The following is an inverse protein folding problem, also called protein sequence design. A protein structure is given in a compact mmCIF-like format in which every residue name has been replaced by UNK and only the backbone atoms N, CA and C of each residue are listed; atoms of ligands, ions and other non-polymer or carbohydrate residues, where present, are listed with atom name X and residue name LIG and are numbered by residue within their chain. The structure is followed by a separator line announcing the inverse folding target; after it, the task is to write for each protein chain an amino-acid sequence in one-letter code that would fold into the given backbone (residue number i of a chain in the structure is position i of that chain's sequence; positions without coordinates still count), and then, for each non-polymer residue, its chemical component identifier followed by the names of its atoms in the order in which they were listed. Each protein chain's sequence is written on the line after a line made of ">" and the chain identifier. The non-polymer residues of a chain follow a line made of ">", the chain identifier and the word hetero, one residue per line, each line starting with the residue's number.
data_IF_569749432009
#
_entry.id   IF_569749432009
#
_cell.length_a   1.000
_cell.length_b   1.000
_cell.length_c   1.000
_cell.angle_alpha   90.00
_cell.angle_beta   90.00
_cell.angle_gamma   90.00
#
_symmetry.space_group_name_H-M   'P 1'
#
loop_
_entity.id
_entity.type
_entity.pdbx_description
1 polymer ?
#
# COMPACT_ATOMS: atom_id res chain seq x y z
N UNK A 1 21.70 14.36 -35.61
CA UNK A 1 20.02 13.68 -35.95
C UNK A 1 19.54 13.40 -35.12
N UNK A 2 19.27 14.61 -33.94
CA UNK A 2 18.42 14.23 -33.14
C UNK A 2 17.48 13.66 -32.79
N UNK A 3 17.56 12.70 -31.70
CA UNK A 3 15.85 12.40 -30.94
C UNK A 3 15.40 13.29 -29.98
N UNK A 4 14.13 13.88 -30.65
CA UNK A 4 13.25 13.99 -29.19
C UNK A 4 13.26 13.23 -28.59
N UNK A 5 13.28 13.33 -26.80
CA UNK A 5 12.65 12.77 -25.96
C UNK A 5 11.70 13.04 -25.81
N UNK A 6 10.40 12.91 -25.58
CA UNK A 6 9.12 13.67 -25.61
C UNK A 6 8.89 13.12 -23.79
N UNK A 7 9.47 14.11 -23.32
CA UNK A 7 8.93 14.17 -21.82
C UNK A 7 7.23 14.58 -21.64
N UNK A 8 6.53 13.15 -21.56
CA UNK A 8 5.10 13.47 -21.43
C UNK A 8 5.03 13.47 -19.72
N UNK A 9 5.01 15.18 -19.75
CA UNK A 9 4.12 16.19 -18.36
C UNK A 9 2.82 15.45 -18.67
N UNK A 10 2.35 15.17 -18.26
CA UNK A 10 0.94 14.58 -17.92
C UNK A 10 -0.24 15.94 -17.48
N UNK A 11 -0.45 17.12 -18.30
CA UNK A 11 -1.25 17.63 -18.27
C UNK A 11 -2.98 17.53 -17.26
N UNK A 12 -3.15 16.80 -16.46
CA UNK A 12 -4.04 15.94 -15.82
C UNK A 12 -4.59 16.62 -14.38
N UNK A 13 -3.62 17.22 -14.05
CA UNK A 13 -3.68 17.83 -12.55
C UNK A 13 -4.41 18.63 -12.27
N UNK A 14 -5.61 19.25 -13.45
CA UNK A 14 -6.59 20.32 -13.06
C UNK A 14 -7.92 19.78 -12.69
N UNK A 15 -8.20 18.51 -12.61
CA UNK A 15 -9.80 18.16 -12.66
C UNK A 15 -9.72 16.98 -11.89
N UNK A 16 -8.60 16.60 -10.70
CA UNK A 16 -8.90 15.49 -9.73
C UNK A 16 -9.23 15.93 -8.88
N UNK A 17 -10.82 15.14 -9.00
CA UNK A 17 -11.10 15.83 -7.23
C UNK A 17 -10.37 15.23 -6.24
N UNK A 18 -9.47 15.89 -5.36
CA UNK A 18 -8.98 15.50 -4.17
C UNK A 18 -9.56 14.37 -3.40
N UNK A 19 -9.33 13.34 -3.82
CA UNK A 19 -10.18 12.28 -2.95
C UNK A 19 -9.62 12.69 -1.72
N UNK A 20 -9.99 13.34 -0.61
CA UNK A 20 -9.47 13.34 0.63
C UNK A 20 -9.76 12.31 1.50
N UNK A 21 -8.33 11.73 1.19
CA UNK A 21 -8.20 10.36 2.23
C UNK A 21 -7.79 10.94 3.47
N UNK A 22 -8.27 10.77 3.81
CA UNK A 22 -8.34 11.08 5.77
C UNK A 22 -7.46 10.12 6.27
N UNK A 23 -6.16 11.34 6.57
CA UNK A 23 -5.01 10.60 7.54
C UNK A 23 -5.79 10.92 8.86
N UNK A 24 -5.78 9.68 9.57
CA UNK A 24 -6.01 9.18 10.81
C UNK A 24 -4.97 9.48 11.66
N UNK A 25 -5.02 10.42 12.26
CA UNK A 25 -3.92 10.93 13.42
C UNK A 25 -4.27 10.32 14.70
N UNK A 26 -3.13 9.02 15.32
CA UNK A 26 -3.75 8.48 16.68
C UNK A 26 -2.58 9.51 17.69
N UNK A 27 -3.52 9.86 18.71
CA UNK A 27 -2.15 10.30 19.89
C UNK A 27 -1.23 8.81 20.41
N UNK A 28 0.07 9.14 20.59
CA UNK A 28 0.88 8.05 20.36
C UNK A 28 1.21 6.76 20.13
N UNK A 29 0.69 6.67 18.82
CA UNK A 29 1.19 6.04 18.18
C UNK A 29 2.00 6.16 17.27
N UNK A 30 3.02 5.40 16.75
CA UNK A 30 4.28 5.95 15.62
C UNK A 30 3.96 5.61 14.73
N UNK A 31 4.02 6.29 13.68
CA UNK A 31 3.37 5.77 12.47
C UNK A 31 5.10 5.82 11.49
N UNK A 32 4.98 5.14 10.37
CA UNK A 32 6.47 4.69 9.84
C UNK A 32 6.89 6.80 9.10
N UNK A 33 7.76 7.02 9.49
CA UNK A 33 8.13 8.43 8.83
C UNK A 33 9.74 8.12 7.99
N UNK A 34 9.64 7.54 7.20
CA UNK A 34 10.90 6.89 6.10
C UNK A 34 10.62 7.73 4.69
N UNK A 35 11.63 8.31 4.38
CA UNK A 35 11.21 9.13 2.84
C UNK A 35 11.86 7.91 1.71
N UNK A 36 10.46 8.09 0.97
CA UNK A 36 10.61 7.14 -0.34
C UNK A 36 12.12 7.42 -0.98
N UNK A 37 12.67 6.33 -1.64
CA UNK A 37 13.97 5.77 -2.54
C UNK A 37 12.73 6.54 -3.71
N UNK A 38 14.58 7.22 -4.67
CA UNK A 38 14.62 7.99 -5.69
C UNK A 38 15.19 6.73 -6.74
N UNK A 39 13.87 6.21 -7.55
CA UNK A 39 14.32 4.41 -8.60
C UNK A 39 14.54 5.69 -9.35
N UNK A 40 15.38 5.30 -10.30
CA UNK A 40 15.95 6.14 -12.14
C UNK A 40 15.66 4.71 -12.81
N UNK A 41 14.44 5.02 -13.48
CA UNK A 41 14.50 4.22 -14.44
C UNK A 41 15.66 4.29 -16.27
N UNK A 42 16.41 5.53 -15.54
CA UNK A 42 17.37 5.30 -16.78
C UNK A 42 18.66 4.38 -16.70
N UNK A 43 18.36 3.48 -16.24
CA UNK A 43 18.93 2.01 -16.18
C UNK A 43 20.46 2.24 -15.10
N UNK A 44 20.28 3.40 -14.39
CA UNK A 44 21.41 3.48 -13.43
C UNK A 44 21.29 2.09 -12.03
N UNK A 45 22.18 1.97 -11.35
CA UNK A 45 21.39 1.22 -9.79
C UNK A 45 21.82 2.46 -9.06
N UNK A 46 20.77 2.19 -8.20
CA UNK A 46 20.82 2.59 -6.66
C UNK A 46 21.40 1.64 -6.00
N UNK A 47 22.34 1.74 -4.94
CA UNK A 47 23.00 0.53 -3.58
C UNK A 47 22.44 1.43 -2.57
N UNK A 48 21.90 0.63 -1.89
CA UNK A 48 21.57 0.61 -0.34
C UNK A 48 22.30 -0.69 0.31
N UNK A 49 23.08 -0.28 1.05
CA UNK A 49 23.78 -1.34 1.86
C UNK A 49 24.40 -2.61 0.70
N UNK A 50 24.30 -3.61 1.21
CA UNK A 50 24.63 -4.78 -0.01
C UNK A 50 23.90 -4.83 -1.01
N UNK A 51 23.07 -4.09 -1.35
CA UNK A 51 22.02 -4.49 -2.73
C UNK A 51 22.37 -3.26 -3.05
N UNK A 52 22.03 -3.98 -4.61
CA UNK A 52 21.69 -3.26 -6.27
C UNK A 52 20.64 -3.34 -6.65
N UNK A 53 19.94 -1.96 -6.57
CA UNK A 53 18.46 -1.93 -7.14
C UNK A 53 18.54 -1.32 -8.56
N UNK A 54 17.61 -1.95 -9.68
CA UNK A 54 17.50 -1.30 -10.71
C UNK A 54 15.82 -1.18 -11.26
N UNK A 55 15.45 -0.14 -11.54
CA UNK A 55 14.33 0.01 -11.99
C UNK A 55 14.60 -0.07 -13.50
N UNK A 56 13.77 -1.07 -14.42
CA UNK A 56 14.02 -0.84 -15.70
C UNK A 56 12.49 -0.44 -16.10
N UNK A 57 11.77 0.10 -17.65
CA UNK A 57 10.71 -0.16 -18.45
C UNK A 57 10.86 -1.73 -18.58
N UNK A 58 9.53 -2.26 -19.23
CA UNK A 58 9.38 -3.40 -19.58
C UNK A 58 9.27 -3.05 -21.24
N UNK A 59 10.31 -4.25 -21.99
CA UNK A 59 9.69 -4.43 -23.82
C UNK A 59 8.24 -4.28 -23.94
N UNK A 60 7.85 -3.73 -24.87
CA UNK A 60 6.33 -3.94 -25.20
C UNK A 60 4.66 -3.35 -24.86
N UNK A 61 4.80 -2.74 -23.77
CA UNK A 61 3.98 -2.15 -22.94
C UNK A 61 4.47 -1.54 -21.65
N UNK A 62 4.52 -0.54 -20.95
CA UNK A 62 4.13 0.38 -20.46
C UNK A 62 4.47 0.58 -18.80
N UNK A 63 4.77 -0.92 -18.53
CA UNK A 63 5.44 -1.57 -17.66
C UNK A 63 6.60 -1.53 -16.79
N UNK A 64 6.78 -1.58 -15.60
CA UNK A 64 8.12 -1.39 -15.20
C UNK A 64 8.94 -2.49 -13.78
N UNK A 65 9.57 -3.02 -14.18
CA UNK A 65 10.01 -3.88 -13.25
C UNK A 65 11.59 -3.42 -12.42
N UNK A 66 11.07 -3.60 -11.22
CA UNK A 66 12.33 -3.62 -10.57
C UNK A 66 13.29 -4.62 -9.82
N UNK A 67 14.55 -4.94 -10.00
CA UNK A 67 15.37 -6.01 -9.98
C UNK A 67 16.33 -5.76 -8.79
N UNK A 68 16.76 -6.32 -7.94
CA UNK A 68 17.27 -6.51 -6.67
C UNK A 68 18.61 -7.29 -6.72
N UNK A 69 19.60 -6.77 -6.62
CA UNK A 69 21.22 -7.99 -6.67
C UNK A 69 21.72 -7.91 -5.09
N UNK A 70 22.19 -9.08 -4.99
CA UNK A 70 22.95 -9.20 -4.17
C UNK A 70 24.31 -9.37 -4.59
N UNK A 71 25.33 -8.50 -4.28
CA UNK A 71 26.13 -8.58 -5.01
C UNK A 71 26.39 -8.40 -6.59
N UNK A 72 26.33 -9.82 -7.40
CA UNK A 72 26.55 -9.69 -8.63
C UNK A 72 24.51 -10.89 -9.08
N UNK A 73 24.05 -11.26 -7.94
CA UNK A 73 23.65 -12.11 -7.84
C UNK A 73 22.01 -11.57 -7.81
N UNK A 74 21.20 -12.01 -8.73
CA UNK A 74 19.82 -11.39 -8.53
C UNK A 74 19.14 -12.19 -7.63
N UNK A 75 18.42 -11.16 -6.58
CA UNK A 75 17.89 -11.63 -5.42
C UNK A 75 16.42 -12.02 -5.52
N UNK A 76 15.85 -10.85 -6.22
CA UNK A 76 14.45 -10.72 -6.43
C UNK A 76 14.18 -9.55 -7.98
N UNK A 77 13.12 -10.22 -8.18
CA UNK A 77 12.88 -9.23 -9.58
C UNK A 77 10.95 -8.87 -9.21
N UNK A 78 10.68 -7.85 -9.43
CA UNK A 78 9.14 -7.50 -9.34
C UNK A 78 8.79 -6.95 -10.47
N UNK A 79 7.89 -8.09 -11.60
CA UNK A 79 7.66 -6.98 -12.68
C UNK A 79 5.63 -6.54 -12.10
N UNK A 80 5.83 -5.15 -12.84
CA UNK A 80 4.49 -4.64 -12.69
C UNK A 80 3.95 -4.52 -14.23
N UNK A 81 3.21 -5.64 -14.50
CA UNK A 81 2.66 -5.47 -16.06
C UNK A 81 1.35 -5.09 -16.12
N UNK A 82 1.04 -4.37 -15.38
CA UNK A 82 -0.69 -3.65 -15.70
C UNK A 82 -0.58 -2.73 -16.79
N UNK A 83 -1.53 -2.42 -17.56
CA UNK A 83 -1.80 -1.81 -18.75
C UNK A 83 -1.36 -0.45 -18.11
N UNK A 84 -1.67 0.21 -17.01
CA UNK A 84 -1.30 1.64 -16.57
C UNK A 84 -0.21 1.42 -15.82
N UNK A 85 0.80 1.22 -15.47
CA UNK A 85 1.84 0.90 -14.25
C UNK A 85 2.91 1.88 -13.84
N UNK A 86 2.26 2.76 -13.02
CA UNK A 86 2.66 4.05 -12.59
C UNK A 86 3.46 3.08 -11.32
N UNK A 87 4.74 2.90 -11.22
CA UNK A 87 5.27 2.84 -9.75
C UNK A 87 5.57 3.89 -9.40
N UNK A 88 4.83 3.74 -8.24
CA UNK A 88 5.30 4.75 -7.36
C UNK A 88 6.38 5.01 -6.33
N UNK A 89 6.06 5.53 -5.03
CA UNK A 89 7.22 5.04 -4.17
C UNK A 89 7.10 3.93 -4.14
N UNK A 90 9.07 4.09 -3.45
CA UNK A 90 9.32 2.61 -2.55
C UNK A 90 9.92 3.24 -1.43
N UNK A 91 9.76 2.35 -0.61
CA UNK A 91 10.33 2.58 1.01
C UNK A 91 11.25 1.54 1.22
N UNK A 92 12.61 1.92 2.19
CA UNK A 92 13.42 0.79 2.50
C UNK A 92 14.08 0.96 3.97
N UNK A 93 13.25 -0.01 4.79
CA UNK A 93 12.98 0.12 6.76
C UNK A 93 12.98 -0.85 6.95
N UNK A 94 13.01 -1.73 7.95
CA UNK A 94 12.80 -2.75 8.76
C UNK A 94 11.48 -2.63 9.21
N UNK A 95 10.73 -3.69 8.64
CA UNK A 95 9.05 -3.75 8.90
C UNK A 95 8.50 -4.78 9.68
N UNK A 96 9.45 -5.52 9.94
CA UNK A 96 8.94 -6.95 10.73
C UNK A 96 9.84 -6.78 12.29
N UNK A 97 10.56 -5.95 12.09
CA UNK A 97 11.41 -5.82 13.70
C UNK A 97 12.40 -7.26 13.61
N UNK A 98 12.52 -7.31 12.60
CA UNK A 98 13.83 -8.56 12.68
C UNK A 98 15.07 -8.11 12.45
N UNK A 99 15.50 -6.97 11.93
CA UNK A 99 16.64 -6.20 12.16
C UNK A 99 17.33 -6.25 10.62
N UNK A 100 16.56 -7.67 10.04
CA UNK A 100 16.97 -7.00 8.08
C UNK A 100 15.66 -6.08 7.40
N UNK A 101 16.48 -5.20 6.48
CA UNK A 101 15.52 -4.29 5.92
C UNK A 101 14.42 -4.59 5.11
N UNK A 102 13.34 -4.37 4.70
CA UNK A 102 12.19 -4.72 4.12
C UNK A 102 12.23 -3.68 2.97
N UNK A 103 11.75 -4.00 1.28
CA UNK A 103 10.81 -3.28 0.62
C UNK A 103 9.36 -2.90 0.79
N UNK A 104 8.76 -1.61 1.13
CA UNK A 104 7.52 -1.04 0.63
C UNK A 104 7.37 -0.62 -0.82
N UNK A 105 6.85 -1.24 -1.51
CA UNK A 105 6.36 -0.41 -3.34
C UNK A 105 5.09 0.17 -3.18
N UNK A 106 4.83 1.09 -3.29
CA UNK A 106 3.12 1.40 -3.91
C UNK A 106 3.45 1.88 -5.02
N UNK A 107 2.58 0.30 -6.20
CA UNK A 107 2.29 0.79 -7.46
C UNK A 107 0.84 1.28 -7.84
N UNK A 108 0.38 2.63 -8.18
CA UNK A 108 -0.62 3.03 -7.86
C UNK A 108 -1.15 2.73 -9.63
N UNK A 109 -2.26 2.72 -9.81
CA UNK A 109 -2.92 2.55 -10.74
C UNK A 109 -4.49 3.02 -11.25
N UNK A 110 -4.41 3.94 -12.00
CA UNK A 110 -6.10 4.23 -12.43
C UNK A 110 -7.61 3.66 -12.55
N UNK A 111 -7.78 3.28 -11.79
CA UNK A 111 -8.94 2.48 -11.93
C UNK A 111 -10.18 3.62 -12.30
N UNK A 112 -11.46 3.05 -11.99
CA UNK A 112 -12.60 3.88 -12.18
C UNK A 112 -13.03 4.90 -11.51
N UNK A 113 -11.95 6.15 -11.77
CA UNK A 113 -12.18 7.48 -11.00
C UNK A 113 -11.88 7.56 -9.22
N UNK A 114 -11.48 6.06 -8.40
CA UNK A 114 -10.61 5.97 -7.63
C UNK A 114 -9.40 5.94 -7.33
N UNK A 115 -8.48 6.23 -6.55
CA UNK A 115 -6.98 5.62 -6.58
C UNK A 115 -7.27 5.01 -5.63
N UNK A 116 -6.82 3.35 -6.74
CA UNK A 116 -6.43 2.22 -5.98
C UNK A 116 -5.18 1.94 -6.12
N UNK A 117 -4.53 1.26 -4.95
CA UNK A 117 -3.21 0.84 -4.82
C UNK A 117 -2.81 -0.63 -4.82
N UNK A 118 -1.92 -0.87 -5.57
CA UNK A 118 -1.18 -1.94 -4.95
C UNK A 118 0.17 -1.72 -4.50
N UNK A 119 -0.28 -2.21 -3.65
CA UNK A 119 1.04 -2.32 -2.60
C UNK A 119 2.06 -4.09 -2.39
N UNK A 120 3.18 -4.06 -2.67
CA UNK A 120 4.14 -5.25 -2.74
C UNK A 120 5.22 -5.11 -1.65
N UNK A 121 4.83 -6.24 -0.66
CA UNK A 121 6.02 -6.31 0.29
C UNK A 121 6.98 -7.32 -0.04
N UNK A 122 8.28 -7.19 0.17
CA UNK A 122 9.07 -7.65 0.15
C UNK A 122 10.18 -7.79 1.32
N UNK A 123 9.58 -9.01 2.06
CA UNK A 123 9.86 -9.25 3.60
C UNK A 123 11.52 -10.06 3.24
N UNK A 124 12.39 -9.46 3.90
CA UNK A 124 13.83 -10.35 4.00
C UNK A 124 13.71 -11.12 5.24
N UNK A 125 14.10 -12.72 4.65
CA UNK A 125 14.02 -13.58 5.93
C UNK A 125 15.08 -14.05 5.97
N UNK A 126 16.46 -14.00 5.16
CA UNK A 126 17.83 -13.80 5.73
C UNK A 126 18.04 -12.91 4.56
N UNK A 127 19.28 -12.35 4.65
CA UNK A 127 20.25 -11.17 4.04
C UNK A 127 19.99 -12.19 2.21
N UNK A 128 19.52 -10.95 1.58
CA UNK A 128 19.48 -11.54 -0.23
C UNK A 128 18.45 -11.86 -0.45
N UNK A 129 17.50 -12.58 0.35
CA UNK A 129 16.30 -13.59 -0.17
C UNK A 129 15.19 -12.82 0.81
N UNK A 130 14.64 -12.87 -0.27
CA UNK A 130 12.95 -11.85 0.30
C UNK A 130 12.18 -13.49 -0.55
N UNK A 131 10.37 -13.05 0.58
CA UNK A 131 9.26 -13.55 0.48
C UNK A 131 8.66 -12.02 0.34
N UNK A 132 7.72 -12.18 -0.88
CA UNK A 132 6.59 -11.59 -1.42
C UNK A 132 5.61 -11.09 -1.20
N UNK A 133 4.43 -10.05 -0.38
CA UNK A 133 3.39 -9.90 -0.46
C UNK A 133 3.06 -9.05 -1.28
N UNK A 134 1.52 -9.56 -1.91
CA UNK A 134 0.93 -8.12 -2.89
C UNK A 134 -0.60 -7.81 -2.15
N UNK A 135 -0.96 -6.87 -2.33
CA UNK A 135 -2.47 -6.23 -1.22
C UNK A 135 -2.84 -5.34 -2.30
N UNK A 136 -4.38 -4.92 -2.56
CA UNK A 136 -4.48 -4.13 -3.02
C UNK A 136 -5.14 -2.85 -1.58
N UNK A 137 -5.25 -1.62 -1.98
CA UNK A 137 -5.68 -0.99 -0.78
C UNK A 137 -6.07 0.41 -2.06
N UNK A 138 -6.24 1.39 -0.59
CA UNK A 138 -7.30 2.60 -1.30
C UNK A 138 -6.43 4.13 -0.88
N UNK A 139 -5.72 4.38 -1.81
CA UNK A 139 -5.07 6.29 -1.19
C UNK A 139 -4.28 5.43 -0.17
N UNK A 140 -2.84 4.84 -0.44
CA UNK A 140 -2.26 3.87 -0.03
C UNK A 140 -1.06 5.36 0.89
N UNK A 141 -0.28 4.89 2.15
CA UNK A 141 0.25 5.73 2.51
C UNK A 141 1.53 5.51 3.47
N UNK A 142 2.57 5.88 3.56
CA UNK A 142 3.99 5.16 4.18
C UNK A 142 3.33 5.14 5.76
N UNK A 143 2.50 6.18 6.36
CA UNK A 143 2.21 6.46 7.51
C UNK A 143 0.79 5.10 7.66
N UNK A 144 0.18 4.35 7.16
CA UNK A 144 -0.40 3.08 6.97
C UNK A 144 0.58 1.91 7.73
N UNK A 145 1.75 2.04 7.62
CA UNK A 145 2.58 1.31 8.73
C UNK A 145 2.41 1.85 9.91
N UNK A 146 2.48 1.00 10.94
CA UNK A 146 1.88 1.90 12.38
C UNK A 146 2.08 0.60 13.66
N UNK A 147 2.93 0.80 14.50
CA UNK A 147 3.17 0.37 15.40
C UNK A 147 2.39 0.64 16.78
N UNK A 148 1.25 -0.01 16.70
CA UNK A 148 -0.50 -0.12 17.22
C UNK A 148 0.17 -0.03 19.19
N UNK A 149 1.06 -1.40 19.23
CA UNK A 149 1.21 -1.74 20.41
C UNK A 149 2.72 -1.15 21.21
N UNK A 150 3.22 -0.93 20.50
CA UNK A 150 4.82 -0.59 20.91
C UNK A 150 6.00 -1.37 21.04
N UNK A 151 5.84 -2.51 20.02
CA UNK A 151 7.07 -3.85 20.33
C UNK A 151 7.57 -3.53 19.16
N UNK A 152 7.93 -2.43 18.43
CA UNK A 152 9.02 -2.31 17.48
C UNK A 152 8.89 -2.81 16.04
N UNK A 153 7.78 -3.52 15.65
CA UNK A 153 6.98 -3.79 14.66
C UNK A 153 5.51 -2.85 14.01
N UNK A 154 5.74 -3.35 12.83
CA UNK A 154 4.61 -2.16 12.11
C UNK A 154 3.65 -2.92 11.95
N UNK A 155 1.92 -3.07 12.35
CA UNK A 155 0.79 -3.50 11.27
C UNK A 155 0.79 -2.56 10.33
N UNK A 156 -0.18 -3.07 9.12
CA UNK A 156 -0.47 -1.97 7.97
C UNK A 156 -2.03 -1.96 8.26
N UNK A 157 -2.34 -0.90 8.20
CA UNK A 157 -3.73 -0.28 7.84
C UNK A 157 -4.49 -0.45 5.88
N UNK A 158 -5.17 -1.45 6.00
CA UNK A 158 -5.20 -1.82 4.40
C UNK A 158 -7.07 -1.05 4.21
N UNK A 159 -7.06 -0.64 3.79
CA UNK A 159 -8.17 0.59 3.34
C UNK A 159 -9.08 -0.50 1.70
N UNK A 160 -10.36 -0.26 1.98
CA UNK A 160 -11.00 -1.15 1.05
C UNK A 160 -12.22 -0.48 1.19
N UNK A 161 -13.52 -0.91 0.50
CA UNK A 161 -14.57 0.06 -0.09
C UNK A 161 -15.43 -0.92 0.08
N UNK A 162 -16.65 -0.79 0.94
CA UNK A 162 -17.99 -1.72 1.21
C UNK A 162 -18.69 -0.47 0.01
N UNK A 163 -19.54 -0.84 -0.86
CA UNK A 163 -19.97 -0.48 -1.85
C UNK A 163 -21.82 -0.47 -1.70
N UNK A 164 -22.56 0.37 -1.79
CA UNK A 164 -24.03 0.18 -2.20
C UNK A 164 -24.79 -0.46 -0.90
N UNK A 165 -24.04 -0.27 0.67
CA UNK A 165 -24.28 -1.42 1.45
C UNK A 165 -26.27 -0.35 1.81
N UNK A 166 -27.17 -0.97 1.93
CA UNK A 166 -28.34 -0.97 2.81
C UNK A 166 -27.56 -0.22 4.52
N UNK A 167 -28.35 0.34 4.96
CA UNK A 167 -28.00 1.30 6.06
C UNK A 167 -29.47 1.66 6.86
N UNK A 168 -29.05 1.72 8.08
CA UNK A 168 -30.06 2.01 9.05
C UNK A 168 -31.09 2.92 8.57
N UNK A 169 -30.39 3.88 7.91
CA UNK A 169 -31.58 4.83 7.64
C UNK A 169 -32.34 4.71 6.02
N UNK A 170 -32.58 3.55 5.27
CA UNK A 170 -33.47 3.00 4.57
C UNK A 170 -32.91 2.87 3.16
N UNK A 171 -31.67 3.53 3.24
CA UNK A 171 -30.70 4.17 2.16
C UNK A 171 -29.63 3.19 1.69
N UNK A 172 -29.01 2.98 0.59
CA UNK A 172 -27.98 2.62 -0.28
C UNK A 172 -26.95 3.63 0.05
N UNK A 173 -25.46 3.23 0.46
CA UNK A 173 -24.57 3.79 1.04
C UNK A 173 -23.03 3.35 0.88
N UNK A 174 -21.75 4.24 -0.04
CA UNK A 174 -20.85 3.49 0.23
C UNK A 174 -19.91 3.81 1.59
N UNK A 175 -18.73 2.63 2.03
CA UNK A 175 -18.19 3.38 3.14
C UNK A 175 -17.00 3.22 2.52
N UNK A 176 -16.14 3.62 3.61
CA UNK A 176 -14.69 3.44 3.85
C UNK A 176 -14.37 2.76 4.33
N UNK A 177 -13.70 1.28 4.34
CA UNK A 177 -13.16 0.21 5.91
C UNK A 177 -11.84 0.20 6.07
N UNK A 178 -11.56 0.42 6.92
CA UNK A 178 -10.03 0.51 7.46
C UNK A 178 -9.80 -0.70 8.40
N UNK A 179 -9.02 -1.51 7.99
CA UNK A 179 -8.97 -3.23 8.96
C UNK A 179 -7.51 -2.83 8.58
N UNK A 180 -6.72 -3.45 10.53
CA UNK A 180 -5.33 -3.36 10.45
C UNK A 180 -5.14 -4.85 10.39
N UNK A 181 -3.94 -5.20 9.85
CA UNK A 181 -3.44 -6.84 9.47
C UNK A 181 -1.63 -6.30 10.38
N UNK A 182 -1.70 -7.47 10.92
CA UNK A 182 -0.09 -7.47 11.87
C UNK A 182 0.75 -8.45 10.53
N UNK A 183 2.36 -8.34 10.98
CA UNK A 183 3.12 -9.24 9.87
C UNK A 183 3.08 -10.27 10.95
N UNK A 184 2.79 -11.40 10.69
CA UNK A 184 3.06 -13.17 11.07
C UNK A 184 3.75 -13.74 10.63
N UNK A 185 4.92 -14.31 10.34
CA UNK A 185 5.93 -15.80 9.84
C UNK A 185 5.94 -15.09 8.19
N UNK A 186 5.68 -14.00 7.87
CA UNK A 186 5.88 -13.38 6.73
C UNK A 186 4.50 -13.32 6.14
N UNK A 187 3.48 -13.25 6.82
CA UNK A 187 1.99 -12.82 6.23
C UNK A 187 1.23 -11.44 6.70
N UNK A 188 0.88 -11.20 6.20
CA UNK A 188 -0.02 -10.14 6.75
C UNK A 188 -1.44 -10.59 7.41
N UNK A 189 -1.89 -10.79 8.57
CA UNK A 189 -3.17 -11.47 9.38
C UNK A 189 -3.96 -10.34 9.97
N UNK A 190 -5.00 -10.35 10.08
CA UNK A 190 -5.94 -9.40 10.75
C UNK A 190 -5.44 -9.09 12.09
N UNK A 191 -5.88 -8.40 12.64
CA UNK A 191 -5.66 -7.49 13.76
C UNK A 191 -6.55 -6.58 14.21
N UNK A 192 -7.67 -6.42 13.64
CA UNK A 192 -8.38 -5.04 14.35
C UNK A 192 -8.61 -4.57 15.68
N UNK A 193 -8.58 -5.94 16.64
CA UNK A 193 -8.54 -5.67 18.36
C UNK A 193 -7.01 -5.47 18.88
N UNK A 194 -6.41 -5.20 17.61
CA UNK A 194 -4.74 -4.40 18.79
C UNK A 194 -4.91 -2.71 19.10
N UNK A 195 -6.01 -2.09 17.79
CA UNK A 195 -5.84 -0.53 17.62
C UNK A 195 -7.60 -0.17 18.34
N UNK A 196 -7.82 0.64 19.14
CA UNK A 196 -9.34 0.64 19.46
C UNK A 196 -9.59 1.90 18.24
N UNK A 197 -11.15 1.23 18.25
CA UNK A 197 -11.54 1.95 17.03
C UNK A 197 -11.37 0.69 15.53
N UNK A 198 -10.80 0.20 15.95
CA UNK A 198 -10.48 -1.02 14.45
C UNK A 198 -11.32 -1.97 14.68
N UNK A 199 -12.25 -2.40 13.47
CA UNK A 199 -11.71 -1.60 12.17
C UNK A 199 -13.04 -0.94 12.18
N UNK A 200 -12.75 0.68 11.27
CA UNK A 200 -13.32 1.80 11.13
C UNK A 200 -13.88 2.04 10.36
N UNK A 201 -15.23 2.39 9.78
CA UNK A 201 -16.30 2.44 8.77
C UNK A 201 -16.42 4.20 9.06
N UNK A 202 -16.11 4.55 7.53
CA UNK A 202 -16.39 5.87 7.50
C UNK A 202 -17.51 5.65 6.38
N UNK A 203 -18.49 7.04 6.28
CA UNK A 203 -19.37 7.12 5.57
C UNK A 203 -18.48 7.59 4.05
N UNK A 204 -18.51 6.99 3.07
CA UNK A 204 -17.97 7.69 2.08
C UNK A 204 -18.85 8.90 1.41
N UNK A 205 -18.39 10.34 1.34
CA UNK A 205 -18.89 11.37 0.82
C UNK A 205 -18.09 12.10 0.31
N UNK A 206 -18.27 13.33 -0.40
CA UNK A 206 -17.87 13.95 -1.91
C UNK A 206 -17.09 15.23 -0.50
N UNK A 207 -17.32 15.40 0.41
CA UNK A 207 -16.54 16.05 1.32
C UNK A 207 -15.61 14.64 2.47
N UNK A 208 -14.33 15.19 2.67
CA UNK A 208 -13.85 14.68 3.48
C UNK A 208 -14.00 13.97 4.62
N UNK A 209 -14.01 12.66 5.93
CA UNK A 209 -14.93 12.40 6.55
C UNK A 209 -14.03 11.20 6.68
N UNK A 210 -13.53 11.59 8.43
CA UNK A 210 -13.24 10.52 9.00
C UNK A 210 -13.32 9.85 10.71
N UNK A 211 -15.19 10.26 10.55
CA UNK A 211 -16.07 9.72 11.65
C UNK A 211 -16.51 8.54 11.31
N UNK A 212 -16.55 7.86 12.64
CA UNK A 212 -17.29 6.99 12.19
C UNK A 212 -18.78 6.32 12.04
N UNK A 213 -19.26 5.78 10.77
CA UNK A 213 -20.50 5.48 11.01
C UNK A 213 -21.73 5.22 12.05
N UNK A 214 -22.71 5.77 12.03
CA UNK A 214 -23.49 5.31 12.38
C UNK A 214 -24.64 4.88 12.01
N UNK A 215 -24.78 4.61 10.52
CA UNK A 215 -25.73 4.24 9.67
C UNK A 215 -25.39 2.48 9.59
N UNK A 216 -24.35 2.01 10.10
CA UNK A 216 -24.66 0.63 9.47
C UNK A 216 -24.34 -0.38 11.25
N UNK A 217 -25.30 -1.36 10.95
CA UNK A 217 -25.69 -2.21 12.19
C UNK A 217 -24.24 -2.92 12.61
N UNK A 218 -23.99 -2.99 13.79
CA UNK A 218 -23.03 -4.06 14.35
C UNK A 218 -22.75 -5.57 13.41
N UNK A 219 -24.05 -5.80 13.30
CA UNK A 219 -23.92 -7.17 12.36
C UNK A 219 -23.13 -6.83 10.81
N UNK A 220 -23.78 -5.99 10.21
CA UNK A 220 -23.36 -5.78 9.06
C UNK A 220 -22.17 -5.16 9.39
N UNK A 221 -21.35 -4.80 10.02
CA UNK A 221 -19.87 -4.03 10.08
C UNK A 221 -19.05 -6.19 10.01
N UNK A 222 -19.68 -6.54 11.40
CA UNK A 222 -19.03 -8.02 11.10
C UNK A 222 -19.13 -9.17 10.09
N UNK A 223 -20.48 -8.34 9.04
CA UNK A 223 -20.24 -9.55 7.89
C UNK A 223 -19.84 -9.23 6.91
N UNK A 224 -19.20 -8.15 6.85
CA UNK A 224 -18.29 -7.27 5.83
C UNK A 224 -17.01 -7.66 6.38
N UNK A 225 -16.32 -7.43 7.58
CA UNK A 225 -15.36 -7.74 8.24
C UNK A 225 -15.09 -9.46 7.71
N UNK A 226 -15.94 -10.18 8.16
CA UNK A 226 -15.42 -11.58 7.86
C UNK A 226 -15.22 -11.95 6.18
N UNK A 227 -16.15 -10.69 5.55
CA UNK A 227 -15.63 -11.41 3.76
C UNK A 227 -14.57 -10.71 3.39
N UNK A 228 -13.54 -9.89 4.19
CA UNK A 228 -12.12 -9.71 4.19
C UNK A 228 -11.14 -10.60 3.89
N UNK A 229 -10.25 -10.84 3.83
CA UNK A 229 -9.29 -11.79 3.85
C UNK A 229 -8.64 -11.93 5.32
N UNK A 230 -8.59 -13.04 6.20
CA UNK A 230 -8.04 -13.21 7.44
C UNK A 230 -6.66 -13.39 7.43
N UNK A 231 -6.09 -13.10 6.23
CA UNK A 231 -4.68 -13.62 6.04
C UNK A 231 -4.33 -13.58 4.51
N UNK A 232 -3.28 -12.42 4.31
CA UNK A 232 -2.74 -12.05 3.13
C UNK A 232 -1.34 -12.75 3.24
N UNK A 233 -1.26 -13.88 2.16
CA UNK A 233 -0.38 -14.86 2.21
C UNK A 233 1.01 -14.36 1.88
N UNK A 234 2.28 -14.68 1.95
CA UNK A 234 3.50 -15.05 0.72
C UNK A 234 3.55 -15.59 -0.20
N UNK A 235 3.79 -15.73 -1.17
CA UNK A 235 4.47 -16.13 -2.27
C UNK A 235 6.08 -16.37 -2.58
#
# INVERSE_FOLDING_TARGET
>A
MFKRIAVYFSLLALFSPQIFFCSVAFAGVKAVDVKPLKLDTAGGFLVLDSLRIRAESLPGAEGIALSIYEGSELAVRVNHDKKYPYLGDAWYFDLDGNGLKDFVICASYMGNGLPQDEVILLFQAQPGKFRRIDYSTYGFKIGDFRDFDGDGKYEAVISSLLRSAASLDGKEHSYWVYAVYRIEKLDLKMANGLAAGYPKFNWFTEKPNSKETKKLSPVQKAEYIASLPSVIASS
#
